data_IF_389678811369
#
_entry.id   IF_389678811369
#
_cell.length_a   1.000
_cell.length_b   1.000
_cell.length_c   1.000
_cell.angle_alpha   90.00
_cell.angle_beta   90.00
_cell.angle_gamma   90.00
#
_symmetry.space_group_name_H-M   'P 1'
#
loop_
_entity.id
_entity.type
_entity.pdbx_description
1 polymer ?
#
# COMPACT_ATOMS: atom_id res chain seq x y z
N UNK A 1 15.09 22.96 -5.72
CA UNK A 1 15.17 21.77 -4.83
C UNK A 1 13.45 21.32 -4.37
N UNK A 2 12.73 20.64 -5.08
CA UNK A 2 11.17 20.77 -4.60
C UNK A 2 11.46 19.50 -3.87
N UNK A 3 11.22 19.06 -2.35
CA UNK A 3 10.11 18.40 -1.90
C UNK A 3 10.66 17.15 -1.58
N UNK A 4 11.75 16.83 0.13
CA UNK A 4 12.11 15.82 0.23
C UNK A 4 12.01 15.79 1.72
N UNK A 5 11.43 16.52 3.01
CA UNK A 5 11.56 16.25 4.55
C UNK A 5 10.30 16.56 4.57
N UNK A 6 8.76 16.47 3.97
CA UNK A 6 7.93 15.82 4.99
C UNK A 6 7.44 14.67 5.36
N UNK A 7 7.83 14.55 7.15
CA UNK A 7 8.04 12.90 7.31
C UNK A 7 6.21 12.60 7.59
N UNK A 8 6.28 11.20 7.11
CA UNK A 8 5.38 10.79 7.24
C UNK A 8 4.19 10.99 8.65
N UNK A 9 4.67 11.65 9.51
CA UNK A 9 4.16 12.03 10.90
C UNK A 9 3.13 13.30 10.50
N UNK A 10 3.99 14.08 9.58
CA UNK A 10 3.02 15.32 8.62
C UNK A 10 1.46 14.65 8.11
N UNK A 11 2.13 13.78 7.72
CA UNK A 11 0.17 13.69 6.59
C UNK A 11 -0.16 12.72 8.05
N UNK A 12 -0.05 11.93 8.49
CA UNK A 12 -0.81 11.69 9.85
C UNK A 12 -1.11 12.35 10.46
N UNK A 13 -0.93 13.26 11.21
CA UNK A 13 -1.65 14.24 11.78
C UNK A 13 -2.33 15.31 10.75
N UNK A 14 -1.93 15.39 9.86
CA UNK A 14 -3.22 15.74 8.70
C UNK A 14 -4.19 14.91 9.00
N UNK A 15 -4.38 13.95 8.71
CA UNK A 15 -5.46 13.06 8.39
C UNK A 15 -6.32 13.26 9.95
N UNK A 16 -5.82 13.79 10.99
CA UNK A 16 -6.66 13.47 12.67
C UNK A 16 -7.28 14.88 12.12
N UNK A 17 -6.62 16.20 11.69
CA UNK A 17 -7.02 17.50 11.60
C UNK A 17 -8.59 17.40 10.40
N UNK A 18 -8.04 16.86 9.12
CA UNK A 18 -9.00 16.76 8.26
C UNK A 18 -10.21 15.88 8.22
N UNK A 19 -9.98 15.31 9.13
CA UNK A 19 -11.24 14.01 9.64
C UNK A 19 -12.03 13.56 10.70
N UNK A 20 -10.79 14.08 11.57
CA UNK A 20 -11.63 14.50 12.85
C UNK A 20 -10.36 13.47 14.14
N UNK A 21 -10.79 13.62 15.60
CA UNK A 21 -10.14 13.08 16.56
C UNK A 21 -9.64 11.45 16.42
N UNK A 22 -10.84 11.01 15.64
CA UNK A 22 -10.90 9.11 15.77
C UNK A 22 -9.87 8.73 14.59
N UNK A 23 -9.20 9.60 13.79
CA UNK A 23 -8.37 9.54 12.62
C UNK A 23 -7.12 9.66 13.22
N UNK A 24 -6.38 8.47 14.25
CA UNK A 24 -5.10 8.80 14.83
C UNK A 24 -4.08 7.90 13.89
N UNK A 25 -2.66 7.84 14.59
CA UNK A 25 -1.71 7.06 13.85
C UNK A 25 -2.05 5.89 14.43
N UNK A 26 -2.64 5.57 15.00
CA UNK A 26 -2.93 4.15 15.25
C UNK A 26 -3.90 3.35 14.74
N UNK A 27 -4.83 4.13 14.84
CA UNK A 27 -6.48 3.90 14.16
C UNK A 27 -6.11 3.42 12.62
N UNK A 28 -5.05 4.54 11.72
CA UNK A 28 -4.35 4.35 10.83
C UNK A 28 -3.81 3.12 10.42
N UNK A 29 -3.01 3.16 11.32
CA UNK A 29 -1.93 1.35 11.54
C UNK A 29 -2.70 0.49 11.42
N UNK A 30 -3.50 0.32 12.55
CA UNK A 30 -4.71 -0.85 12.34
C UNK A 30 -5.30 -1.13 11.37
N UNK A 31 -5.39 0.04 10.58
CA UNK A 31 -6.96 -0.11 9.31
C UNK A 31 -5.79 -0.47 7.88
N UNK A 32 -4.39 -0.40 8.54
CA UNK A 32 -3.36 -0.63 7.05
C UNK A 32 -3.00 -2.59 7.96
N UNK A 33 -3.00 -2.31 9.05
CA UNK A 33 -2.69 -3.84 9.30
C UNK A 33 -3.84 -5.08 8.59
N UNK A 34 -5.22 -4.62 9.13
CA UNK A 34 -6.54 -5.08 8.25
C UNK A 34 -6.40 -5.50 7.30
N UNK A 35 -6.37 -4.35 6.58
CA UNK A 35 -6.31 -4.04 5.18
C UNK A 35 -5.11 -5.34 4.51
N UNK A 36 -3.64 -5.08 4.79
CA UNK A 36 -2.97 -6.22 4.76
C UNK A 36 -3.24 -7.48 5.02
N UNK A 37 -4.06 -7.97 5.78
CA UNK A 37 -4.62 -9.34 6.34
C UNK A 37 -5.64 -10.00 5.62
N UNK A 38 -6.33 -8.92 4.89
CA UNK A 38 -7.59 -9.52 3.78
C UNK A 38 -7.42 -9.48 2.99
N UNK A 39 -6.24 -8.36 2.02
CA UNK A 39 -5.55 -8.37 0.91
C UNK A 39 -4.48 -9.46 0.38
N UNK A 40 -3.62 -10.04 1.71
CA UNK A 40 -2.84 -10.55 1.52
C UNK A 40 -1.14 -9.82 1.05
N UNK A 41 -1.54 -8.55 1.13
CA UNK A 41 -0.25 -7.25 1.05
C UNK A 41 0.44 -7.70 -0.10
N UNK A 42 2.33 -7.75 -0.29
CA UNK A 42 2.70 -7.93 -1.09
C UNK A 42 2.34 -9.50 -2.11
N UNK A 43 1.69 -10.37 -1.28
CA UNK A 43 1.69 -11.77 -1.83
C UNK A 43 -0.13 -12.30 -1.90
N UNK A 44 -0.48 -11.12 -2.18
CA UNK A 44 -2.14 -11.68 -2.63
C UNK A 44 -2.91 -12.60 -3.05
N UNK A 45 -3.85 -13.71 -2.10
CA UNK A 45 -3.78 -14.79 -2.65
C UNK A 45 -5.13 -15.12 -3.80
N UNK A 46 -4.98 -15.36 -4.85
CA UNK A 46 -5.72 -14.95 -5.99
C UNK A 46 -5.62 -15.86 -7.46
N UNK A 47 -7.13 -15.94 -7.82
CA UNK A 47 -7.08 -16.72 -8.84
C UNK A 47 -7.84 -16.12 -10.40
N UNK A 48 -7.54 -16.29 -11.37
CA UNK A 48 -8.07 -16.43 -12.78
C UNK A 48 -7.75 -14.20 -12.78
N UNK A 49 -6.69 -13.85 -12.25
CA UNK A 49 -6.03 -12.00 -12.46
C UNK A 49 -4.88 -12.84 -12.96
N UNK A 50 -4.88 -11.16 -13.86
CA UNK A 50 -3.47 -10.67 -14.48
C UNK A 50 -2.96 -8.84 -14.08
N UNK A 51 -2.22 -9.08 -13.25
CA UNK A 51 -1.46 -7.66 -12.75
C UNK A 51 -0.63 -7.13 -14.20
N UNK A 52 -1.21 -6.66 -15.20
CA UNK A 52 -0.71 -5.51 -16.24
C UNK A 52 1.02 -4.30 -15.07
N UNK A 53 1.82 -4.24 -16.06
CA UNK A 53 2.74 -3.22 -15.94
C UNK A 53 3.60 -2.71 -15.96
N UNK A 54 3.65 -0.97 -16.25
CA UNK A 54 3.93 -0.25 -17.45
C UNK A 54 5.95 0.14 -16.97
N UNK A 55 6.54 0.05 -17.86
CA UNK A 55 8.02 -0.29 -17.15
C UNK A 55 8.48 1.17 -16.97
N UNK A 56 7.46 2.23 -17.06
CA UNK A 56 8.05 3.97 -16.99
C UNK A 56 7.07 4.51 -15.93
N UNK A 57 5.73 3.23 -15.49
CA UNK A 57 5.07 3.93 -14.58
C UNK A 57 5.78 3.72 -13.09
N UNK A 58 5.95 4.64 -12.58
CA UNK A 58 6.63 5.04 -11.45
C UNK A 58 6.26 4.25 -9.90
N UNK A 59 4.91 3.41 -10.70
CA UNK A 59 4.09 2.72 -9.66
C UNK A 59 4.36 1.30 -9.76
N UNK A 60 5.17 0.61 -10.93
CA UNK A 60 5.57 -0.61 -11.11
C UNK A 60 6.14 -1.24 -10.03
N UNK A 61 6.83 -0.62 -8.78
CA UNK A 61 7.52 -1.18 -8.43
C UNK A 61 6.47 -1.48 -7.05
N UNK A 62 5.72 -1.21 -7.04
CA UNK A 62 4.94 -1.40 -5.86
C UNK A 62 3.53 -2.72 -6.40
N UNK A 63 3.72 -2.61 -7.78
CA UNK A 63 2.62 -3.91 -8.37
C UNK A 63 3.28 -5.40 -7.77
N UNK A 64 2.70 -6.72 -8.89
CA UNK A 64 3.18 -7.60 -8.65
C UNK A 64 3.84 -7.80 -10.18
N UNK A 65 5.41 -7.96 -9.85
CA UNK A 65 6.56 -7.87 -11.12
C UNK A 65 6.62 -9.11 -11.79
N UNK A 66 6.22 -10.73 -11.02
CA UNK A 66 6.34 -11.77 -11.35
C UNK A 66 5.00 -12.85 -10.89
N UNK A 67 5.20 -13.65 -11.31
CA UNK A 67 3.86 -14.95 -11.47
C UNK A 67 4.37 -15.08 -9.28
N UNK A 68 3.12 -15.48 -9.19
CA UNK A 68 2.81 -15.38 -7.71
C UNK A 68 1.98 -17.16 -7.29
N UNK A 69 1.37 -17.37 -8.52
CA UNK A 69 0.81 -18.66 -8.44
C UNK A 69 1.73 -19.56 -9.06
N UNK A 70 2.65 -19.55 -9.40
CA UNK A 70 3.68 -21.01 -10.46
C UNK A 70 4.00 -21.96 -9.10
N UNK A 71 3.28 -22.64 -9.38
CA UNK A 71 3.70 -24.11 -9.06
C UNK A 71 5.01 -24.49 -9.52
N UNK A 72 6.56 -24.13 -9.32
CA UNK A 72 7.52 -24.76 -10.02
C UNK A 72 7.62 -26.27 -10.21
N UNK A 73 7.30 -26.27 -11.24
CA UNK A 73 7.47 -27.63 -12.32
C UNK A 73 8.55 -27.64 -12.65
#
# INVERSE_FOLDING_TARGET
VFGHNLPVEFYTNLCTDIFGPQITPQTIRKAIDNTNAYYGGYKPVVTNVVFPNGALDPWHPLSVLTDINNTDY
#
